data_IF_357697289581
#
_entry.id   IF_357697289581
#
_cell.length_a   1.000
_cell.length_b   1.000
_cell.length_c   1.000
_cell.angle_alpha   90.00
_cell.angle_beta   90.00
_cell.angle_gamma   90.00
#
_symmetry.space_group_name_H-M   'P 1'
#
loop_
_entity.id
_entity.type
_entity.pdbx_description
1 polymer ?
#
# COMPACT_ATOMS: atom_id res chain seq x y z
N UNK A 1 -1.70 -8.27 20.22
CA UNK A 1 -0.72 -7.11 18.84
C UNK A 1 -1.89 -5.94 18.74
N UNK A 2 -0.71 -4.97 18.24
CA UNK A 2 -1.32 -3.76 17.91
C UNK A 2 -1.44 -3.29 16.66
N UNK A 3 -2.76 -2.41 16.53
CA UNK A 3 -2.84 -1.97 14.70
C UNK A 3 -1.79 -0.77 15.25
N UNK A 4 -1.42 -0.47 13.89
CA UNK A 4 -0.72 0.57 13.59
C UNK A 4 -1.26 1.95 12.84
N UNK A 5 -1.33 3.14 13.31
CA UNK A 5 -1.23 4.45 12.47
C UNK A 5 -0.60 4.61 11.37
N UNK A 6 -0.74 5.56 10.08
CA UNK A 6 0.24 5.68 9.34
C UNK A 6 1.25 6.82 10.02
N UNK A 7 0.95 7.32 10.58
CA UNK A 7 1.64 8.42 11.36
C UNK A 7 3.34 7.45 11.92
N UNK A 8 3.25 6.52 12.72
CA UNK A 8 4.03 5.50 13.11
C UNK A 8 4.65 5.33 12.19
N UNK A 9 4.09 4.84 11.18
CA UNK A 9 5.02 4.23 10.24
C UNK A 9 5.70 5.24 9.17
N UNK A 10 5.06 6.46 8.97
CA UNK A 10 5.74 7.50 8.00
C UNK A 10 6.96 7.91 8.95
N UNK A 11 6.96 7.77 10.54
CA UNK A 11 8.10 8.60 11.79
C UNK A 11 9.19 7.35 11.45
N UNK A 12 8.88 6.26 11.49
CA UNK A 12 9.89 5.33 11.26
C UNK A 12 10.68 4.73 9.75
N UNK A 13 9.90 5.35 9.09
CA UNK A 13 10.40 5.66 7.59
C UNK A 13 11.47 6.79 6.83
N UNK A 14 10.68 7.19 7.20
CA UNK A 14 11.39 9.25 6.69
C UNK A 14 12.21 9.67 7.60
N UNK A 15 11.71 9.41 9.02
CA UNK A 15 12.37 10.23 10.26
C UNK A 15 12.82 11.69 10.11
N UNK A 16 11.23 12.59 10.02
CA UNK A 16 11.67 14.06 9.89
C UNK A 16 10.99 14.52 10.80
N UNK A 17 10.83 13.99 12.03
CA UNK A 17 10.66 14.17 13.41
C UNK A 17 11.39 12.92 13.87
N UNK A 18 12.92 13.62 14.32
CA UNK A 18 13.68 12.74 15.49
C UNK A 18 13.33 11.94 16.55
N UNK A 19 12.61 12.87 17.37
CA UNK A 19 12.13 12.35 18.63
C UNK A 19 10.87 11.43 18.66
N UNK A 20 9.97 11.37 17.51
CA UNK A 20 9.20 10.34 17.32
C UNK A 20 9.62 9.12 16.51
N UNK A 21 10.79 9.54 15.90
CA UNK A 21 11.47 8.59 14.89
C UNK A 21 12.08 7.39 15.59
N UNK A 22 12.97 7.71 16.92
CA UNK A 22 13.26 6.70 18.47
C UNK A 22 11.77 6.13 18.94
N UNK A 23 11.02 6.99 19.36
CA UNK A 23 10.06 6.33 19.91
C UNK A 23 9.20 5.14 18.92
N UNK A 24 8.87 5.62 17.85
CA UNK A 24 8.32 4.80 16.61
C UNK A 24 9.35 3.29 16.60
N UNK A 25 10.66 3.64 16.16
CA UNK A 25 11.40 2.52 16.31
C UNK A 25 11.80 1.72 17.56
N UNK A 26 11.49 1.93 18.80
CA UNK A 26 11.52 1.41 19.85
C UNK A 26 10.02 1.04 19.97
N UNK A 27 9.06 1.40 19.88
CA UNK A 27 7.65 0.48 19.99
C UNK A 27 7.42 -0.46 18.59
N UNK A 28 8.24 -0.32 17.40
CA UNK A 28 8.19 -1.63 16.57
C UNK A 28 9.17 -3.17 17.25
N UNK A 29 10.20 -2.36 17.59
CA UNK A 29 11.51 -3.33 18.25
C UNK A 29 10.51 -4.21 19.28
N UNK A 30 9.41 -3.79 19.99
CA UNK A 30 9.22 -4.44 21.39
C UNK A 30 7.98 -4.85 21.19
N UNK A 31 7.01 -4.75 20.35
CA UNK A 31 5.57 -5.10 19.81
C UNK A 31 5.41 -5.60 18.70
N UNK A 32 4.43 -6.74 19.07
CA UNK A 32 3.66 -7.29 17.49
C UNK A 32 3.01 -6.41 17.03
N UNK A 33 2.77 -5.97 15.92
CA UNK A 33 2.11 -4.72 15.12
C UNK A 33 1.39 -5.15 13.82
N UNK A 34 0.08 -4.58 13.59
CA UNK A 34 -1.29 -4.85 12.45
C UNK A 34 -1.36 -4.03 11.74
N UNK A 35 -1.24 -4.32 10.88
CA UNK A 35 -1.15 -3.18 9.34
C UNK A 35 -2.68 -3.49 8.91
N UNK A 36 -3.64 -2.56 8.77
CA UNK A 36 -4.76 -2.50 7.57
C UNK A 36 -4.24 -2.22 6.65
N UNK A 37 -5.46 -2.55 5.48
CA UNK A 37 -5.08 -2.33 4.23
C UNK A 37 -5.41 -0.47 3.84
N UNK A 38 -6.33 -0.21 4.72
CA UNK A 38 -6.49 1.68 4.81
C UNK A 38 -4.84 2.25 5.09
N UNK A 39 -4.29 1.76 6.27
CA UNK A 39 -3.24 1.69 6.99
C UNK A 39 -1.84 2.51 5.43
N UNK A 40 -1.90 1.29 4.83
CA UNK A 40 -1.27 0.92 3.93
C UNK A 40 -1.67 2.16 2.63
N UNK A 41 -2.96 2.11 2.50
CA UNK A 41 -3.18 3.20 1.52
C UNK A 41 -2.95 4.40 1.64
N UNK A 42 -3.30 5.02 2.95
CA UNK A 42 -2.80 6.55 2.94
C UNK A 42 -1.40 6.51 3.36
N UNK A 43 -0.36 5.63 3.67
CA UNK A 43 1.05 5.44 3.85
C UNK A 43 1.60 5.84 2.19
N UNK A 44 0.96 5.00 1.13
CA UNK A 44 1.47 4.87 0.01
C UNK A 44 0.93 6.58 -1.13
N UNK A 45 0.07 7.04 -0.03
CA UNK A 45 -0.51 8.71 -0.29
C UNK A 45 0.40 9.93 0.23
N UNK A 46 0.75 9.55 1.17
CA UNK A 46 1.80 10.51 2.29
C UNK A 46 2.95 10.23 1.22
N UNK A 47 3.54 9.03 1.22
CA UNK A 47 4.77 8.84 0.81
C UNK A 47 5.10 9.44 -0.55
N UNK A 48 4.08 9.18 -1.82
CA UNK A 48 4.12 9.54 -3.01
C UNK A 48 3.45 10.99 -3.42
N UNK A 49 2.47 11.14 -2.88
CA UNK A 49 1.55 12.64 -3.35
C UNK A 49 2.64 13.44 -3.29
N UNK A 50 2.34 15.00 -4.38
CA UNK A 50 2.48 16.24 -3.85
C UNK A 50 2.54 16.75 -3.04
N UNK A 51 1.50 16.55 -2.45
CA UNK A 51 1.11 16.92 -0.79
C UNK A 51 1.61 16.58 0.01
N UNK A 52 2.60 15.49 0.38
CA UNK A 52 3.70 14.60 1.24
C UNK A 52 4.41 14.55 0.75
N UNK A 53 5.33 13.40 0.91
CA UNK A 53 6.86 13.53 0.26
C UNK A 53 7.49 13.48 -1.05
N UNK A 54 5.93 13.15 -2.01
CA UNK A 54 6.76 13.27 -3.58
C UNK A 54 7.94 12.66 -3.82
N UNK A 55 7.71 11.34 -2.95
CA UNK A 55 8.86 10.27 -2.99
C UNK A 55 8.61 9.45 -4.63
N UNK A 56 9.53 9.02 -5.12
CA UNK A 56 9.39 7.84 -6.68
C UNK A 56 8.69 6.97 -6.25
N UNK A 57 7.76 6.38 -7.41
CA UNK A 57 7.26 4.88 -6.84
C UNK A 57 7.80 4.16 -6.76
N UNK A 58 9.20 3.51 -6.97
CA UNK A 58 10.49 2.54 -6.38
C UNK A 58 10.75 2.87 -5.30
N UNK A 59 10.95 4.29 -4.96
CA UNK A 59 11.26 4.73 -4.03
C UNK A 59 9.79 4.31 -2.59
N UNK A 60 8.48 4.21 -2.51
CA UNK A 60 7.79 4.22 -1.91
C UNK A 60 7.58 2.58 -1.81
N UNK A 61 7.71 1.75 -3.40
CA UNK A 61 7.47 0.52 -3.00
C UNK A 61 8.58 -0.13 -2.05
N UNK A 62 9.99 0.02 -2.07
CA UNK A 62 10.80 -0.58 -1.40
C UNK A 62 10.81 0.22 -0.09
N UNK A 63 9.82 0.95 0.76
CA UNK A 63 9.73 1.44 1.93
C UNK A 63 8.55 0.70 2.13
N UNK A 64 7.44 0.54 1.17
CA UNK A 64 6.11 -0.87 2.22
C UNK A 64 7.31 -2.18 1.86
N UNK A 65 7.97 -2.69 1.01
CA UNK A 65 8.10 -3.78 1.22
C UNK A 65 9.15 -3.99 2.24
N UNK A 66 10.15 -2.97 2.66
CA UNK A 66 10.79 -2.60 3.97
C UNK A 66 10.01 -3.17 4.82
N UNK A 67 8.80 -2.36 5.60
CA UNK A 67 7.87 -2.21 6.17
C UNK A 67 7.14 -3.97 6.42
N UNK A 68 6.76 -4.34 5.63
CA UNK A 68 5.82 -5.32 5.50
C UNK A 68 7.23 -6.71 5.55
N UNK A 69 8.44 -6.77 5.50
CA UNK A 69 9.03 -7.64 5.76
C UNK A 69 9.60 -7.46 7.44
N UNK A 70 9.38 -6.60 8.08
CA UNK A 70 9.76 -6.44 9.46
C UNK A 70 8.86 -7.44 10.12
N UNK A 71 9.59 -8.47 10.90
CA UNK A 71 9.15 -9.69 11.96
C UNK A 71 7.79 -9.34 12.82
N UNK A 72 7.95 -7.77 13.20
CA UNK A 72 7.11 -8.03 14.14
C UNK A 72 5.90 -7.34 13.68
N UNK A 73 5.43 -7.38 12.27
CA UNK A 73 4.23 -6.82 11.43
C UNK A 73 4.07 -7.79 10.86
N UNK A 74 2.36 -8.10 10.80
CA UNK A 74 1.81 -8.51 10.23
C UNK A 74 0.25 -7.72 9.50
N UNK A 75 0.12 -8.35 8.16
CA UNK A 75 -0.99 -7.15 7.67
C UNK A 75 -2.27 -7.90 6.85
N UNK A 76 -3.25 -7.11 6.80
CA UNK A 76 -4.80 -7.73 6.69
C UNK A 76 -4.37 -8.42 5.11
N UNK A 77 -4.91 -9.37 5.20
CA UNK A 77 -4.86 -9.95 3.71
C UNK A 77 -3.44 -10.36 2.51
N UNK A 78 -2.69 -10.73 3.38
CA UNK A 78 -0.99 -10.60 3.15
C UNK A 78 -0.90 -10.60 1.29
N UNK A 79 -1.74 -11.78 1.03
CA UNK A 79 -1.61 -12.02 -0.62
C UNK A 79 -2.20 -10.79 -1.15
N UNK A 80 -3.42 -10.67 -0.93
CA UNK A 80 -4.05 -9.06 -1.70
C UNK A 80 -3.63 -8.16 -1.53
N UNK A 81 -2.16 -7.65 -0.46
CA UNK A 81 -1.36 -6.71 -0.57
C UNK A 81 -0.06 -6.67 -1.30
N UNK A 82 -0.02 -7.70 -1.42
CA UNK A 82 1.18 -8.63 -1.89
C UNK A 82 1.31 -8.66 -3.37
N UNK A 83 -0.70 -8.71 -4.07
CA UNK A 83 -0.88 -8.45 -5.17
C UNK A 83 -0.65 -6.98 -5.65
N UNK A 84 -1.42 -6.28 -5.02
CA UNK A 84 -1.24 -4.91 -4.96
C UNK A 84 0.14 -4.20 -4.84
N UNK A 85 0.96 -4.92 -4.43
CA UNK A 85 2.25 -4.14 -4.45
C UNK A 85 3.05 -4.23 -5.81
N UNK A 86 2.85 -5.97 -6.34
CA UNK A 86 3.03 -5.97 -7.81
C UNK A 86 2.72 -5.73 -8.89
N UNK A 87 1.48 -5.23 -9.06
CA UNK A 87 0.59 -4.22 -10.02
C UNK A 87 1.31 -2.95 -9.85
N UNK A 88 1.07 -2.18 -8.62
CA UNK A 88 1.83 -0.76 -8.11
C UNK A 88 3.57 -0.95 -8.37
N UNK A 89 4.13 -2.09 -8.20
CA UNK A 89 5.56 -1.77 -9.20
C UNK A 89 5.41 -1.65 -10.67
N UNK A 90 4.56 -2.40 -11.29
CA UNK A 90 4.12 -2.46 -12.42
C UNK A 90 3.60 -1.10 -13.49
N UNK A 91 2.97 -0.11 -12.11
CA UNK A 91 2.68 1.15 -12.42
C UNK A 91 0.97 1.28 -12.69
N UNK A 92 0.21 0.55 -12.16
CA UNK A 92 -1.21 0.88 -11.43
C UNK A 92 -1.12 1.63 -10.31
N UNK A 93 -2.16 2.93 -9.82
CA UNK A 93 -1.63 3.14 -9.16
C UNK A 93 -2.11 2.31 -7.22
N UNK A 94 -1.68 2.39 -6.35
CA UNK A 94 -1.44 1.69 -5.83
C UNK A 94 -3.06 1.63 -5.31
N UNK A 95 -4.19 2.12 -5.20
CA UNK A 95 -5.33 2.19 -4.82
C UNK A 95 -6.67 1.48 -5.53
N UNK A 96 -5.78 1.82 -6.81
CA UNK A 96 -6.91 0.82 -7.88
C UNK A 96 -6.31 -0.78 -8.04
N UNK A 97 -4.81 -0.91 -7.59
CA UNK A 97 -4.39 -2.41 -7.59
C UNK A 97 -4.95 -3.01 -6.39
N UNK A 98 -5.01 -2.22 -5.15
CA UNK A 98 -5.83 -2.60 -3.78
C UNK A 98 -7.34 -2.79 -4.05
N UNK A 99 -8.22 -2.56 -4.48
CA UNK A 99 -9.51 -2.68 -4.64
C UNK A 99 -9.65 -3.27 -5.99
N UNK A 100 -8.95 -3.66 -7.08
CA UNK A 100 -9.01 -4.68 -8.02
C UNK A 100 -8.57 -6.47 -7.31
N UNK A 101 -7.07 -6.26 -6.21
CA UNK A 101 -6.71 -7.71 -5.67
C UNK A 101 -7.98 -7.76 -4.80
N UNK A 102 -8.63 -7.00 -3.78
CA UNK A 102 -9.61 -7.27 -2.78
C UNK A 102 -11.03 -8.05 -4.01
N UNK A 103 -10.83 -7.56 -4.94
CA UNK A 103 -12.13 -8.27 -5.83
C UNK A 103 -11.69 -9.71 -6.80
N UNK A 104 -10.81 -10.03 -6.15
CA UNK A 104 -10.21 -11.62 -6.60
C UNK A 104 -11.02 -12.93 -6.89
N UNK A 105 -12.42 -12.88 -5.82
CA UNK A 105 -12.97 -13.68 -6.00
C UNK A 105 -14.58 -13.07 -6.24
N UNK A 106 -14.29 -11.91 -6.71
CA UNK A 106 -16.00 -11.62 -7.61
C UNK A 106 -15.84 -11.49 -9.19
N UNK A 107 -16.75 -11.71 -10.25
CA UNK A 107 -16.83 -11.66 -11.09
C UNK A 107 -16.32 -11.06 -11.95
N UNK A 108 -16.02 -9.34 -11.20
CA UNK A 108 -15.53 -8.51 -12.22
C UNK A 108 -15.60 -7.50 -11.07
N UNK A 109 -14.92 -6.07 -11.53
CA UNK A 109 -14.78 -5.10 -11.04
C UNK A 109 -15.55 -3.82 -12.17
N UNK A 110 -16.20 -3.00 -11.78
CA UNK A 110 -17.17 -1.69 -12.57
C UNK A 110 -16.40 -0.68 -12.28
N UNK A 111 -15.90 0.05 -13.38
CA UNK A 111 -15.22 1.77 -13.63
C UNK A 111 -15.47 2.59 -13.94
N UNK A 112 -15.60 3.69 -13.96
CA UNK A 112 -15.51 4.60 -15.28
C UNK A 112 -14.49 5.42 -15.44
N UNK A 113 -12.93 4.89 -14.39
CA UNK A 113 -11.94 5.09 -14.71
C UNK A 113 -11.24 4.38 -16.10
N UNK A 114 -11.50 4.92 -17.09
CA UNK A 114 -10.48 4.55 -18.38
C UNK A 114 -8.92 4.10 -18.36
N UNK A 115 -8.32 4.54 -17.72
CA UNK A 115 -7.00 4.76 -17.28
C UNK A 115 -6.73 3.17 -16.43
N UNK A 116 -7.42 3.32 -15.64
CA UNK A 116 -7.39 2.12 -14.68
C UNK A 116 -7.78 0.74 -15.31
N UNK A 117 -8.84 0.66 -16.31
CA UNK A 117 -9.11 -0.27 -17.26
C UNK A 117 -8.28 -0.67 -17.56
N UNK A 118 -8.00 0.41 -18.81
CA UNK A 118 -6.17 0.41 -19.80
C UNK A 118 -5.24 -0.52 -19.08
N UNK A 119 -4.95 0.09 -17.98
CA UNK A 119 -4.16 -0.32 -17.27
C UNK A 119 -3.85 -1.68 -16.59
N UNK A 120 -5.54 -1.89 -15.81
CA UNK A 120 -5.68 -3.46 -15.59
C UNK A 120 -5.29 -4.72 -16.77
N UNK A 121 -5.91 -4.26 -17.92
CA UNK A 121 -5.63 -5.10 -19.57
C UNK A 121 -4.05 -5.13 -19.80
N UNK A 122 -3.61 -4.25 -19.75
CA UNK A 122 -1.82 -4.39 -20.02
C UNK A 122 -1.24 -5.14 -19.46
N UNK A 123 -1.49 -5.29 -18.35
CA UNK A 123 -1.14 -6.44 -16.64
C UNK A 123 -1.91 -7.68 -16.73
N UNK A 124 -3.02 -8.03 -17.60
CA UNK A 124 -3.46 -9.46 -17.75
C UNK A 124 -3.86 -9.12 -16.30
N UNK A 125 -4.02 -8.38 -15.42
CA UNK A 125 -5.13 -8.52 -13.88
C UNK A 125 -6.21 -8.90 -13.83
N UNK A 126 -6.55 -9.50 -12.95
CA UNK A 126 -7.78 -10.05 -12.50
C UNK A 126 -8.09 -10.03 -11.47
N UNK A 127 -9.45 -9.39 -10.73
CA UNK A 127 -10.72 -10.00 -12.16
C UNK A 127 -10.75 -9.33 -13.48
N UNK A 128 -11.61 -9.21 -14.06
CA UNK A 128 -11.62 -8.45 -15.74
C UNK A 128 -12.30 -7.01 -14.68
N UNK A 129 -11.78 -6.18 -15.43
CA UNK A 129 -12.61 -4.90 -15.05
C UNK A 129 -13.59 -4.51 -16.06
N UNK A 130 -14.80 -4.13 -16.12
CA UNK A 130 -16.06 -3.68 -16.77
C UNK A 130 -16.23 -1.56 -16.90
N UNK A 131 -15.65 -1.24 -17.92
CA UNK A 131 -15.52 -0.12 -17.93
C UNK A 131 -17.22 0.39 -18.36
N UNK A 132 -17.53 0.98 -17.20
CA UNK A 132 -19.03 1.66 -17.60
C UNK A 132 -18.64 3.09 -18.45
N UNK A 133 -19.10 3.09 -19.22
CA UNK A 133 -18.99 4.26 -19.94
C UNK A 133 -20.77 5.45 -20.52
#
# INVERSE_FOLDING_TARGET
MIALDTNILVRYLIKDDPDQAVLATNFLANNRCFLHKSVLLELVWVLASPAGYKLSRETVHERLLHVLGLSCIESEDPTIVSQALTWYAEGMDFGDALHLASSSELAGLATFDKKFASTAEKLDAKPPITLIS
#
